data_IF_996539777979
#
_entry.id   IF_996539777979
#
_cell.length_a   1.000
_cell.length_b   1.000
_cell.length_c   1.000
_cell.angle_alpha   90.00
_cell.angle_beta   90.00
_cell.angle_gamma   90.00
#
_symmetry.space_group_name_H-M   'P 1'
#
loop_
_entity.id
_entity.type
_entity.pdbx_description
1 polymer ?
#
# COMPACT_ATOMS: atom_id res chain seq x y z
N UNK A 1 -0.17 9.67 7.28
CA UNK A 1 1.04 8.17 7.38
C UNK A 1 1.90 9.69 8.08
N UNK A 2 2.35 10.52 7.67
CA UNK A 2 3.34 11.70 7.87
C UNK A 2 4.67 11.56 6.65
N UNK A 3 4.82 10.29 5.87
CA UNK A 3 6.01 10.31 5.18
C UNK A 3 5.29 10.38 4.18
N UNK A 4 6.75 11.32 3.43
CA UNK A 4 6.49 11.79 1.84
C UNK A 4 7.04 10.00 1.36
N UNK A 5 5.86 9.76 0.13
CA UNK A 5 6.53 8.87 -0.40
C UNK A 5 7.41 8.88 -1.80
N UNK A 6 7.44 10.27 -2.17
CA UNK A 6 7.91 10.80 -3.50
C UNK A 6 8.86 11.56 -3.38
N UNK A 7 9.80 10.57 -3.38
CA UNK A 7 11.73 10.71 -2.62
C UNK A 7 12.59 10.88 -4.41
N UNK A 8 12.20 10.57 -5.46
CA UNK A 8 13.02 10.54 -6.45
C UNK A 8 13.17 12.27 -7.01
N UNK A 9 14.36 12.64 -7.33
CA UNK A 9 14.71 13.82 -8.08
C UNK A 9 13.77 14.23 -8.67
N UNK A 10 13.19 13.51 -9.50
CA UNK A 10 12.32 13.55 -11.04
C UNK A 10 11.04 13.36 -10.47
N UNK A 11 10.86 12.86 -9.14
CA UNK A 11 8.82 13.46 -8.96
C UNK A 11 9.15 15.21 -8.33
N UNK A 12 10.39 15.06 -7.03
CA UNK A 12 10.11 16.34 -6.04
C UNK A 12 10.48 17.45 -7.47
N UNK A 13 11.11 17.51 -9.05
CA UNK A 13 11.45 18.39 -9.87
C UNK A 13 9.92 18.42 -10.35
N UNK A 14 9.25 17.58 -10.82
CA UNK A 14 7.44 17.52 -11.27
C UNK A 14 6.61 17.63 -10.90
N UNK A 15 6.98 17.49 -9.49
CA UNK A 15 5.47 17.21 -8.86
C UNK A 15 4.36 16.12 -8.83
N UNK A 16 5.19 15.20 -9.49
CA UNK A 16 3.79 13.87 -9.39
C UNK A 16 5.08 12.39 -9.18
N UNK A 17 4.15 11.69 -8.89
CA UNK A 17 4.34 9.94 -8.63
C UNK A 17 5.24 9.41 -9.68
N UNK A 18 6.19 8.90 -9.60
CA UNK A 18 6.92 8.18 -10.82
C UNK A 18 6.66 6.65 -10.70
N UNK A 19 7.55 6.57 -9.42
CA UNK A 19 7.59 5.21 -8.85
C UNK A 19 6.82 4.78 -7.60
N UNK A 20 5.95 3.46 -7.75
CA UNK A 20 5.56 3.26 -6.49
C UNK A 20 6.18 3.84 -4.85
N UNK A 21 5.38 4.10 -4.68
CA UNK A 21 5.74 4.87 -2.98
C UNK A 21 5.32 4.11 -2.06
N UNK A 22 6.23 3.65 -0.56
CA UNK A 22 5.55 2.98 0.51
C UNK A 22 5.37 3.97 1.46
N UNK A 23 4.39 3.43 2.44
CA UNK A 23 4.15 3.91 3.69
C UNK A 23 3.58 3.15 4.48
N UNK A 24 3.67 2.77 5.92
CA UNK A 24 2.94 2.48 6.59
C UNK A 24 2.55 2.99 7.98
N UNK A 25 1.54 2.86 8.28
CA UNK A 25 0.49 3.60 9.63
C UNK A 25 -0.41 2.77 10.07
N UNK A 26 0.06 3.00 11.28
CA UNK A 26 -0.71 2.47 12.76
C UNK A 26 -2.30 3.14 12.93
N UNK A 27 -3.30 2.56 12.96
CA UNK A 27 -4.58 3.02 13.51
C UNK A 27 -5.24 2.54 14.44
N UNK A 28 -5.03 3.46 15.45
CA UNK A 28 -5.43 3.48 17.22
C UNK A 28 -7.27 3.75 16.89
N UNK A 29 -7.67 3.24 17.64
CA UNK A 29 -9.24 2.95 18.37
C UNK A 29 -9.36 3.55 19.77
N UNK A 30 -10.30 4.74 20.09
CA UNK A 30 -10.78 5.00 20.91
C UNK A 30 -11.53 4.26 21.70
N UNK A 31 -11.49 3.92 23.16
CA UNK A 31 -12.57 3.18 23.74
C UNK A 31 -13.96 3.58 24.34
N UNK A 32 -13.25 5.06 24.23
CA UNK A 32 -14.61 6.10 24.99
C UNK A 32 -14.90 6.93 23.87
N UNK A 33 -14.50 7.34 22.86
CA UNK A 33 -15.17 8.16 21.78
C UNK A 33 -16.19 6.92 20.84
N UNK A 34 -17.06 7.54 19.83
CA UNK A 34 -17.92 6.57 19.58
C UNK A 34 -17.43 6.71 17.43
N UNK A 35 -17.84 6.47 17.20
CA UNK A 35 -17.42 6.05 15.73
C UNK A 35 -17.88 7.44 14.72
N UNK A 36 -17.60 8.06 13.88
CA UNK A 36 -16.11 7.98 13.43
C UNK A 36 -15.11 8.58 13.87
N UNK A 37 -15.26 9.41 14.85
CA UNK A 37 -14.45 10.26 15.27
C UNK A 37 -13.48 9.69 16.87
N UNK A 38 -13.97 8.04 17.10
CA UNK A 38 -12.56 7.22 17.77
C UNK A 38 -11.88 6.73 17.18
N UNK A 39 -11.69 6.90 15.58
CA UNK A 39 -10.25 6.66 14.95
C UNK A 39 -9.35 7.48 14.78
N UNK A 40 -7.97 7.26 14.67
CA UNK A 40 -6.96 8.15 14.62
C UNK A 40 -5.84 7.16 14.44
N UNK A 41 -4.49 8.01 13.37
CA UNK A 41 -3.26 7.80 13.29
C UNK A 41 -2.66 8.04 14.73
N UNK A 42 -3.09 8.38 15.89
CA UNK A 42 -2.21 8.96 17.41
C UNK A 42 -2.93 7.40 18.23
N UNK A 43 -1.79 7.76 18.93
CA UNK A 43 -1.92 6.73 19.97
C UNK A 43 -2.87 7.17 21.03
N UNK A 44 -2.82 8.42 20.92
CA UNK A 44 -3.63 9.61 21.98
C UNK A 44 -4.48 9.81 21.20
N UNK A 45 -6.28 10.00 21.83
CA UNK A 45 -7.05 10.33 20.84
C UNK A 45 -7.13 11.61 20.91
N UNK A 46 -7.12 12.12 19.77
CA UNK A 46 -6.91 13.57 19.45
C UNK A 46 -8.49 14.32 20.05
N UNK A 47 -9.62 13.74 20.43
CA UNK A 47 -10.77 14.10 21.38
C UNK A 47 -10.87 14.04 22.55
N UNK A 48 -10.78 12.88 23.08
CA UNK A 48 -10.43 12.84 25.33
C UNK A 48 -9.24 12.46 25.20
N UNK A 49 -8.27 13.03 24.74
CA UNK A 49 -6.63 12.61 25.26
C UNK A 49 -6.37 10.86 25.67
N UNK A 50 -7.53 10.28 25.95
CA UNK A 50 -7.12 8.84 26.05
C UNK A 50 -6.24 8.40 25.21
N UNK A 51 -5.46 6.94 26.24
CA UNK A 51 -4.89 5.77 25.01
C UNK A 51 -5.95 5.02 24.50
N UNK A 52 -5.49 5.06 22.71
CA UNK A 52 -6.58 4.26 22.15
C UNK A 52 -5.56 3.11 21.85
N UNK A 53 -6.73 2.26 21.81
CA UNK A 53 -6.07 0.66 21.66
C UNK A 53 -5.26 0.54 19.62
N UNK A 54 -4.04 -0.54 19.48
CA UNK A 54 -3.87 -0.46 18.09
C UNK A 54 -4.80 -1.09 17.70
N UNK A 55 -5.64 -0.91 16.36
CA UNK A 55 -6.41 -1.50 15.63
C UNK A 55 -5.52 -2.57 14.95
N UNK A 56 -4.65 -1.72 13.86
CA UNK A 56 -3.51 -2.88 12.97
C UNK A 56 -3.04 -1.63 12.46
N UNK A 57 -1.79 -2.52 12.00
CA UNK A 57 -0.50 -1.67 10.86
C UNK A 57 -1.52 -1.64 9.56
N UNK A 58 -1.29 -0.41 8.63
CA UNK A 58 -1.80 -0.63 7.25
C UNK A 58 -0.81 0.10 6.48
N UNK A 59 -0.53 -1.11 5.31
CA UNK A 59 0.94 -0.13 4.43
C UNK A 59 0.17 -0.04 3.35
N UNK A 60 0.34 1.24 2.91
CA UNK A 60 0.18 2.12 1.87
C UNK A 60 0.80 1.93 0.59
N UNK A 61 0.42 1.42 -0.85
CA UNK A 61 0.90 1.96 -1.77
C UNK A 61 0.71 2.78 -2.35
N UNK A 62 1.12 4.03 -2.48
CA UNK A 62 0.81 5.01 -3.11
C UNK A 62 1.50 4.64 -5.08
N UNK A 63 0.09 4.95 -5.64
CA UNK A 63 0.81 4.53 -7.00
C UNK A 63 0.65 5.23 -7.96
N UNK A 64 1.46 5.55 -9.11
CA UNK A 64 1.15 6.85 -10.01
C UNK A 64 0.13 6.73 -10.70
N UNK A 65 0.00 8.27 -10.95
CA UNK A 65 -1.57 9.04 -11.26
C UNK A 65 -1.35 9.19 -12.98
N UNK A 66 -0.39 8.99 -13.57
CA UNK A 66 -0.34 8.92 -14.83
C UNK A 66 -0.38 7.86 -15.78
N UNK A 67 -1.15 8.20 -16.82
CA UNK A 67 -1.42 6.98 -17.80
C UNK A 67 -0.28 6.30 -18.25
N UNK A 68 0.71 6.74 -18.60
CA UNK A 68 2.26 6.31 -18.91
C UNK A 68 2.55 5.57 -17.53
N UNK A 69 2.25 5.63 -16.76
CA UNK A 69 3.13 4.60 -15.51
C UNK A 69 1.84 3.63 -14.83
N UNK A 70 0.83 3.31 -15.46
CA UNK A 70 0.02 2.67 -15.47
C UNK A 70 0.30 0.93 -15.17
N UNK A 71 1.57 0.78 -15.83
CA UNK A 71 2.14 -0.95 -15.62
C UNK A 71 2.83 -0.91 -14.46
N UNK A 72 3.46 0.24 -13.33
CA UNK A 72 3.92 0.47 -12.61
C UNK A 72 2.90 0.12 -11.44
N UNK A 73 1.88 0.67 -11.49
CA UNK A 73 0.65 0.68 -11.06
C UNK A 73 0.19 -1.20 -10.66
N UNK A 74 0.07 -1.43 -11.91
CA UNK A 74 -0.40 -3.08 -11.97
C UNK A 74 0.69 -3.64 -11.48
N UNK A 75 2.07 -3.77 -11.39
CA UNK A 75 2.85 -4.63 -10.47
C UNK A 75 2.79 -4.48 -9.15
N UNK A 76 2.34 -2.97 -8.62
CA UNK A 76 2.15 -3.07 -7.67
C UNK A 76 0.97 -3.53 -6.88
N UNK A 77 -0.38 -3.66 -7.81
CA UNK A 77 -1.68 -4.18 -7.24
C UNK A 77 -1.70 -5.57 -6.84
N UNK A 78 -0.88 -6.32 -7.42
CA UNK A 78 -0.95 -7.84 -6.88
C UNK A 78 -0.80 -8.23 -5.36
N UNK A 79 -0.58 -7.17 -4.65
CA UNK A 79 -0.43 -7.02 -3.40
C UNK A 79 -1.52 -6.27 -2.55
N UNK A 80 -2.48 -6.08 -3.29
CA UNK A 80 -3.08 -5.31 -2.49
C UNK A 80 -4.87 -5.80 -2.13
N UNK A 81 -4.99 -5.13 -0.47
CA UNK A 81 -5.99 -6.30 0.03
C UNK A 81 -7.15 -5.52 -0.46
N UNK A 82 -7.07 -4.31 -0.66
CA UNK A 82 -8.15 -3.00 -0.97
C UNK A 82 -7.20 -1.96 -1.90
N UNK A 83 -8.47 -0.64 -2.18
CA UNK A 83 -7.87 0.25 -2.92
C UNK A 83 -8.62 1.32 -2.22
N UNK A 84 -8.12 2.62 -2.73
CA UNK A 84 -8.60 3.72 -2.37
C UNK A 84 -8.47 4.78 -3.26
N UNK A 85 -9.70 5.25 -3.69
CA UNK A 85 -10.00 5.91 -5.01
C UNK A 85 -10.30 7.29 -4.81
N UNK A 86 -9.16 7.94 -5.45
CA UNK A 86 -9.34 9.26 -4.78
C UNK A 86 -9.67 10.15 -6.61
N UNK A 87 -10.75 10.83 -5.74
CA UNK A 87 -11.59 11.94 -6.96
C UNK A 87 -11.27 13.49 -6.54
N UNK A 88 -10.66 14.21 -7.13
CA UNK A 88 -10.65 16.10 -6.60
C UNK A 88 -12.02 16.14 -6.76
N UNK A 89 -12.27 17.09 -5.46
CA UNK A 89 -13.58 17.58 -5.46
C UNK A 89 -13.71 18.66 -6.24
N UNK A 90 -12.53 19.68 -6.88
CA UNK A 90 -12.79 20.70 -7.81
C UNK A 90 -12.22 20.58 -9.30
N UNK A 91 -12.12 19.33 -9.47
CA UNK A 91 -12.43 18.61 -11.18
C UNK A 91 -13.75 18.13 -11.62
N UNK A 92 -14.01 18.10 -12.85
CA UNK A 92 -15.28 17.85 -13.35
C UNK A 92 -14.66 16.07 -13.08
N UNK A 93 -15.62 15.22 -12.75
CA UNK A 93 -15.77 13.91 -12.54
C UNK A 93 -16.95 13.09 -13.65
N UNK A 94 -16.32 12.01 -14.77
CA UNK A 94 -14.90 11.22 -14.24
C UNK A 94 -13.98 12.01 -15.44
N UNK A 95 -12.39 12.18 -14.71
CA UNK A 95 -11.44 12.27 -15.13
C UNK A 95 -11.12 11.02 -16.05
N UNK A 96 -10.42 11.06 -16.97
CA UNK A 96 -9.57 9.68 -17.95
C UNK A 96 -9.00 8.80 -17.01
N UNK A 97 -7.96 9.25 -16.06
CA UNK A 97 -7.26 8.88 -14.91
C UNK A 97 -8.04 8.15 -14.10
N UNK A 98 -9.02 8.86 -13.57
CA UNK A 98 -10.07 7.93 -12.43
C UNK A 98 -10.69 6.83 -13.06
N UNK A 99 -11.10 6.98 -14.81
CA UNK A 99 -11.68 5.82 -15.50
C UNK A 99 -10.36 4.67 -15.59
N UNK A 100 -9.48 4.99 -15.69
CA UNK A 100 -8.64 4.16 -16.31
C UNK A 100 -7.88 3.34 -14.70
N UNK A 101 -8.16 3.83 -13.78
CA UNK A 101 -7.78 3.51 -12.23
C UNK A 101 -9.31 2.77 -11.68
N UNK A 102 -10.37 2.68 -12.08
CA UNK A 102 -11.66 2.17 -11.33
C UNK A 102 -11.18 0.65 -12.89
N UNK A 103 -11.10 0.84 -14.22
CA UNK A 103 -11.17 -0.50 -14.87
C UNK A 103 -9.74 -1.12 -14.40
N UNK A 104 -8.52 -0.40 -13.81
CA UNK A 104 -7.53 -0.87 -13.75
C UNK A 104 -8.06 -2.33 -12.52
N UNK A 105 -8.70 -1.56 -11.43
CA UNK A 105 -9.28 -2.68 -9.89
C UNK A 105 -10.13 -3.29 -10.13
N UNK A 106 -10.99 -3.33 -11.29
CA UNK A 106 -11.80 -4.25 -11.43
C UNK A 106 -10.99 -5.41 -12.73
N UNK A 107 -9.84 -5.20 -13.70
CA UNK A 107 -9.59 -6.12 -13.95
C UNK A 107 -8.44 -7.02 -13.24
N UNK A 108 -8.35 -6.10 -11.73
CA UNK A 108 -7.38 -6.86 -10.91
C UNK A 108 -8.66 -7.49 -9.71
N UNK A 109 -9.97 -7.58 -9.99
CA UNK A 109 -10.41 -8.01 -9.22
C UNK A 109 -10.69 -7.67 -7.84
N UNK A 110 -10.37 -6.39 -7.49
CA UNK A 110 -10.61 -5.43 -6.21
C UNK A 110 -11.41 -5.27 -6.23
N UNK A 111 -12.10 -5.89 -4.81
CA UNK A 111 -13.73 -5.60 -4.56
C UNK A 111 -13.80 -4.97 -3.24
N UNK A 112 -12.60 -4.65 -2.63
CA UNK A 112 -12.71 -3.50 -1.20
C UNK A 112 -12.44 -1.96 -1.43
N UNK A 113 -13.06 -1.38 -1.48
CA UNK A 113 -12.74 -0.39 -2.41
C UNK A 113 -13.43 0.87 -1.34
N UNK A 114 -12.60 2.00 -0.97
CA UNK A 114 -13.11 3.44 -0.47
C UNK A 114 -12.91 4.54 -1.29
N UNK A 115 -14.18 5.20 -1.42
CA UNK A 115 -13.58 6.52 -2.72
C UNK A 115 -13.84 7.83 -2.07
N UNK A 116 -12.93 8.55 -1.89
CA UNK A 116 -12.45 9.81 -1.11
C UNK A 116 -12.80 11.01 -2.41
N UNK A 117 -13.66 11.76 -1.46
CA UNK A 117 -13.57 13.02 -2.39
C UNK A 117 -12.72 13.84 -1.77
N UNK A 118 -11.68 14.52 -2.27
CA UNK A 118 -10.71 14.87 -1.93
C UNK A 118 -10.55 16.99 -2.47
N UNK A 119 -9.33 17.47 -1.53
CA UNK A 119 -9.90 18.94 -1.61
C UNK A 119 -10.95 19.64 -1.70
N UNK A 120 -12.33 19.29 -0.81
CA UNK A 120 -13.11 20.01 -0.77
C UNK A 120 -13.49 20.92 -0.07
N UNK A 121 -11.46 21.49 0.77
CA UNK A 121 -11.70 22.66 1.24
C UNK A 121 -11.64 23.90 -0.04
N UNK A 122 -11.59 23.53 -0.90
CA UNK A 122 -10.97 24.25 -2.56
C UNK A 122 -12.63 24.80 -3.20
N UNK A 123 -13.80 24.35 -2.33
CA UNK A 123 -15.30 24.30 -3.11
C UNK A 123 -15.88 24.66 -2.30
N UNK A 124 -17.28 25.46 -2.47
CA UNK A 124 -18.30 25.67 -1.77
C UNK A 124 -18.78 24.22 -1.45
N UNK A 125 -19.60 24.40 -0.60
CA UNK A 125 -20.92 23.15 -0.17
C UNK A 125 -21.87 22.76 -0.94
N UNK A 126 -22.15 23.35 -2.04
CA UNK A 126 -23.12 23.23 -2.97
C UNK A 126 -22.22 22.67 -4.57
N UNK A 127 -21.32 22.70 -4.33
CA UNK A 127 -20.07 22.43 -5.52
C UNK A 127 -20.22 21.26 -5.04
N UNK A 128 -19.21 20.77 -3.64
CA UNK A 128 -18.99 19.80 -3.35
C UNK A 128 -20.53 18.67 -3.26
N UNK A 129 -21.23 18.71 -2.80
CA UNK A 129 -23.12 18.37 -3.09
C UNK A 129 -22.89 17.93 -4.49
N UNK A 130 -23.10 18.57 -5.47
CA UNK A 130 -22.95 18.12 -7.29
C UNK A 130 -21.81 17.32 -7.28
N UNK A 131 -20.46 17.33 -6.87
CA UNK A 131 -19.02 16.28 -7.22
C UNK A 131 -19.54 15.18 -6.60
N UNK A 132 -19.88 15.25 -5.62
CA UNK A 132 -20.72 14.14 -4.69
C UNK A 132 -21.39 12.68 -5.62
N UNK A 133 -22.74 13.48 -6.33
CA UNK A 133 -23.48 13.35 -6.70
C UNK A 133 -22.87 13.01 -8.02
N UNK A 134 -21.76 13.34 -8.96
CA UNK A 134 -20.81 13.01 -10.21
C UNK A 134 -20.35 11.52 -9.84
N UNK A 135 -19.59 11.72 -8.31
CA UNK A 135 -18.92 10.53 -8.24
C UNK A 135 -20.13 9.33 -8.26
N UNK A 136 -20.46 9.57 -7.48
CA UNK A 136 -22.03 8.53 -7.20
C UNK A 136 -22.16 7.70 -8.67
N UNK A 137 -22.79 8.56 -9.83
CA UNK A 137 -23.02 7.99 -11.28
C UNK A 137 -21.81 7.33 -11.59
N UNK A 138 -21.01 8.02 -11.65
CA UNK A 138 -19.54 7.70 -12.17
C UNK A 138 -19.28 5.90 -11.62
N UNK A 139 -19.34 5.60 -10.35
CA UNK A 139 -19.00 4.40 -9.60
C UNK A 139 -20.08 3.23 -9.94
N UNK A 140 -21.32 3.88 -10.31
CA UNK A 140 -22.67 3.00 -10.67
C UNK A 140 -22.17 1.84 -11.45
N UNK A 141 -22.43 0.72 -11.15
CA UNK A 141 -22.82 -0.61 -11.83
C UNK A 141 -21.02 -0.74 -12.51
N UNK A 142 -19.82 -0.77 -11.49
CA UNK A 142 -18.96 -0.98 -10.93
C UNK A 142 -18.58 -1.99 -9.72
N UNK A 143 -17.24 -2.29 -9.82
CA UNK A 143 -17.04 -3.24 -8.62
C UNK A 143 -16.93 -2.02 -7.13
N UNK A 144 -16.95 -0.48 -7.87
CA UNK A 144 -17.05 0.05 -6.79
C UNK A 144 -18.27 0.92 -6.34
N UNK A 145 -19.36 0.05 -6.47
CA UNK A 145 -20.88 0.69 -7.07
C UNK A 145 -21.65 0.82 -4.99
N UNK A 146 -21.11 0.16 -4.51
CA UNK A 146 -21.18 0.04 -2.97
C UNK A 146 -20.45 0.79 -2.49
N UNK A 147 -19.48 1.41 -2.76
CA UNK A 147 -18.12 1.81 -1.97
C UNK A 147 -18.74 2.92 -0.91
N UNK A 148 -18.40 3.45 0.27
CA UNK A 148 -18.47 4.87 0.75
C UNK A 148 -17.92 5.72 -0.34
N UNK A 149 -18.34 6.80 -0.18
CA UNK A 149 -17.57 8.37 -0.63
C UNK A 149 -17.59 9.37 0.63
N UNK A 150 -16.31 9.31 0.68
CA UNK A 150 -15.76 10.29 1.60
C UNK A 150 -15.46 11.32 1.60
N UNK A 151 -15.84 12.18 1.94
CA UNK A 151 -15.54 13.94 1.62
C UNK A 151 -14.25 14.79 2.81
N UNK A 152 -13.10 14.69 2.35
CA UNK A 152 -11.66 14.86 2.91
C UNK A 152 -11.21 15.78 2.45
N UNK A 153 -10.58 16.62 3.09
CA UNK A 153 -9.50 17.64 3.05
C UNK A 153 -8.45 17.07 3.49
N UNK A 154 -7.18 16.42 2.76
CA UNK A 154 -5.85 15.97 3.21
C UNK A 154 -4.82 17.00 3.74
N UNK A 155 -5.05 18.30 2.65
CA UNK A 155 -4.21 19.63 3.16
C UNK A 155 -4.58 19.63 4.81
N UNK A 156 -6.07 19.91 5.00
CA UNK A 156 -6.62 20.77 6.39
C UNK A 156 -6.88 19.70 7.66
N UNK A 157 -6.21 18.14 7.00
CA UNK A 157 -6.45 17.42 7.67
C UNK A 157 -8.02 17.27 8.35
N UNK A 158 -9.28 17.69 7.40
CA UNK A 158 -10.44 17.07 7.56
C UNK A 158 -11.38 15.86 7.36
N UNK A 159 -11.80 15.52 8.04
CA UNK A 159 -12.54 14.49 8.33
C UNK A 159 -11.85 12.96 7.60
N UNK A 160 -10.46 12.98 8.16
CA UNK A 160 -9.30 11.83 8.31
C UNK A 160 -9.88 10.78 9.02
N UNK A 161 -10.46 11.05 10.14
CA UNK A 161 -11.03 9.85 11.45
C UNK A 161 -12.34 8.71 10.55
N UNK A 162 -13.05 9.95 9.49
CA UNK A 162 -14.04 8.78 9.09
C UNK A 162 -13.74 8.34 7.75
N UNK A 163 -12.59 8.68 7.48
CA UNK A 163 -11.60 7.95 6.48
C UNK A 163 -11.02 6.50 7.04
N UNK A 164 -10.13 6.85 7.78
CA UNK A 164 -9.83 5.55 8.71
C UNK A 164 -10.93 4.80 8.93
N UNK A 165 -11.86 5.41 9.77
CA UNK A 165 -13.45 4.38 10.09
C UNK A 165 -13.77 3.37 8.91
N UNK A 166 -13.83 4.13 7.93
CA UNK A 166 -14.41 3.80 6.15
C UNK A 166 -13.11 2.72 5.87
N UNK A 167 -12.04 2.76 6.12
CA UNK A 167 -10.92 1.84 5.49
C UNK A 167 -11.07 0.22 6.58
N UNK A 168 -10.84 0.42 7.67
CA UNK A 168 -11.39 -0.39 9.01
C UNK A 168 -12.55 -0.94 8.73
N UNK A 169 -13.26 -0.49 8.42
CA UNK A 169 -15.09 -1.73 8.17
C UNK A 169 -15.08 -1.94 6.54
N UNK A 170 -14.57 -1.36 5.47
CA UNK A 170 -15.16 -1.94 4.59
C UNK A 170 -13.14 -2.73 3.84
N UNK A 171 -12.53 -2.42 4.39
CA UNK A 171 -10.98 -3.12 3.57
C UNK A 171 -10.61 -4.10 4.96
N UNK A 172 -11.03 -5.41 4.78
CA UNK A 172 -11.02 -6.49 5.88
C UNK A 172 -9.56 -6.84 5.46
N UNK A 173 -8.74 -7.21 6.41
CA UNK A 173 -7.30 -7.73 6.57
C UNK A 173 -7.83 -9.45 6.13
N UNK A 174 -7.00 -10.21 5.22
CA UNK A 174 -7.79 -11.40 4.59
C UNK A 174 -7.02 -12.36 5.60
N UNK A 175 -7.73 -13.63 5.81
CA UNK A 175 -7.43 -14.85 6.55
C UNK A 175 -6.42 -15.27 5.99
N UNK A 176 -5.49 -15.36 6.55
CA UNK A 176 -3.88 -16.04 6.17
C UNK A 176 -3.66 -17.35 6.77
N UNK A 177 -3.74 -18.34 6.24
CA UNK A 177 -2.31 -19.40 7.20
C UNK A 177 -1.36 -19.96 6.92
N UNK A 178 -1.33 -19.34 8.53
CA UNK A 178 0.15 -19.54 8.84
C UNK A 178 1.23 -20.60 8.88
N UNK A 179 0.10 -21.93 8.79
CA UNK A 179 0.19 -23.33 9.04
C UNK A 179 0.91 -23.85 7.76
N UNK A 180 0.94 -23.00 6.83
CA UNK A 180 1.35 -23.64 5.37
C UNK A 180 2.30 -23.13 4.88
N UNK A 181 3.12 -23.71 3.92
CA UNK A 181 4.32 -23.30 3.58
C UNK A 181 4.10 -22.23 3.06
N UNK A 182 5.63 -21.18 2.84
CA UNK A 182 5.49 -19.92 2.78
C UNK A 182 5.24 -19.62 1.79
N UNK A 183 4.71 -18.54 1.44
CA UNK A 183 4.91 -18.30 -0.05
C UNK A 183 4.48 -16.36 -0.24
N UNK A 184 5.39 -15.74 -0.85
CA UNK A 184 5.84 -14.91 -0.93
C UNK A 184 5.65 -13.82 -2.42
N UNK A 185 5.04 -13.34 -2.73
CA UNK A 185 5.43 -12.02 -3.85
C UNK A 185 6.59 -11.03 -3.68
N UNK A 186 7.60 -11.82 -5.07
CA UNK A 186 8.42 -10.93 -4.66
C UNK A 186 8.07 -9.20 -5.74
N UNK A 187 8.37 -8.29 -5.45
CA UNK A 187 8.10 -7.07 -6.41
C UNK A 187 9.44 -6.29 -6.73
N UNK A 188 10.57 -6.12 -5.86
CA UNK A 188 11.28 -5.71 -5.72
C UNK A 188 12.84 -6.61 -5.53
N UNK A 189 13.83 -6.55 -6.20
CA UNK A 189 15.36 -6.73 -5.30
C UNK A 189 15.95 -5.10 -5.21
N UNK A 190 16.99 -5.12 -4.25
CA UNK A 190 17.18 -3.81 -3.44
C UNK A 190 19.21 -4.46 -3.87
N UNK A 191 20.07 -3.63 -4.07
CA UNK A 191 21.31 -3.37 -3.72
C UNK A 191 21.48 -2.63 -2.65
N UNK A 192 21.93 -3.14 -1.55
CA UNK A 192 21.79 -1.83 0.12
C UNK A 192 22.99 -1.90 0.46
N UNK A 193 24.39 -1.85 -0.78
CA UNK A 193 25.93 -1.82 -0.49
C UNK A 193 25.58 -0.32 -1.24
N UNK A 194 26.72 0.42 -0.42
CA UNK A 194 27.03 1.86 -1.01
C UNK A 194 28.60 1.65 -1.62
N UNK A 195 27.85 2.61 -3.06
CA UNK A 195 28.83 2.62 -3.96
C UNK A 195 30.57 2.83 -2.85
N UNK A 196 31.31 2.10 -3.29
CA UNK A 196 33.02 2.31 -2.92
C UNK A 196 33.11 1.24 -1.29
N UNK A 197 32.02 0.02 -0.95
CA UNK A 197 31.97 -0.69 0.04
C UNK A 197 33.12 -1.86 -0.16
N UNK A 198 34.00 -2.02 0.75
CA UNK A 198 34.75 -3.16 0.71
C UNK A 198 34.28 -4.62 0.60
N UNK A 199 34.74 -5.11 -0.32
CA UNK A 199 34.52 -6.64 -0.68
C UNK A 199 34.26 -7.23 0.32
N UNK A 200 34.59 -7.44 1.15
CA UNK A 200 34.17 -7.85 2.77
C UNK A 200 33.40 -7.60 3.29
N UNK A 201 32.66 -6.46 3.05
CA UNK A 201 31.64 -5.90 3.97
C UNK A 201 30.10 -5.74 2.83
N UNK A 202 30.18 -6.09 1.74
CA UNK A 202 29.28 -6.18 0.67
C UNK A 202 28.37 -7.13 1.57
N UNK A 203 27.02 -7.11 1.97
CA UNK A 203 25.69 -7.74 2.26
C UNK A 203 24.84 -7.83 1.15
N UNK A 204 24.13 -9.07 0.69
CA UNK A 204 24.02 -9.82 0.31
C UNK A 204 22.49 -9.09 -0.56
N UNK A 205 21.59 -9.50 -1.71
CA UNK A 205 20.56 -8.87 -2.01
C UNK A 205 19.48 -8.40 -1.10
N UNK A 206 18.71 -7.93 -1.31
CA UNK A 206 17.30 -7.88 -0.26
C UNK A 206 16.12 -7.80 -1.13
N UNK A 207 15.33 -8.85 -0.97
CA UNK A 207 13.67 -8.84 -1.92
C UNK A 207 13.15 -7.97 -1.36
N UNK A 208 12.20 -7.30 -1.58
CA UNK A 208 10.96 -6.80 -1.31
C UNK A 208 9.67 -7.22 -1.47
N UNK A 209 8.35 -7.55 -0.63
CA UNK A 209 7.55 -8.15 -1.64
C UNK A 209 6.23 -7.84 -0.64
N UNK A 210 5.27 -9.31 -0.52
CA UNK A 210 4.33 -9.63 0.50
C UNK A 210 4.09 -11.11 0.94
N UNK A 211 4.57 -11.20 2.47
CA UNK A 211 4.08 -12.80 2.51
C UNK A 211 2.34 -12.94 2.33
N UNK A 212 2.47 -13.93 1.79
CA UNK A 212 0.36 -14.38 1.37
C UNK A 212 0.17 -15.61 2.76
N UNK A 213 1.25 -16.67 2.68
CA UNK A 213 0.78 -17.69 2.97
C UNK A 213 2.29 -17.83 4.01
N UNK A 214 2.27 -19.08 5.32
CA UNK A 214 2.77 -19.27 5.76
C UNK A 214 3.42 -17.89 6.97
N UNK A 215 4.83 -18.69 7.32
CA UNK A 215 5.32 -17.87 8.07
C UNK A 215 6.99 -17.54 7.69
N UNK A 216 7.81 -16.80 7.83
CA UNK A 216 9.48 -16.92 7.88
C UNK A 216 10.07 -16.52 8.76
N UNK A 217 11.13 -17.15 9.11
CA UNK A 217 11.89 -17.19 10.26
C UNK A 217 13.32 -16.67 9.47
N UNK A 218 14.30 -15.99 10.66
CA UNK A 218 15.31 -15.93 10.18
C UNK A 218 16.40 -17.40 10.41
N UNK A 219 17.33 -17.61 8.80
CA UNK A 219 17.81 -19.03 8.96
C UNK A 219 16.98 -19.83 8.11
N UNK A 220 15.50 -19.97 7.48
CA UNK A 220 15.03 -20.44 6.69
C UNK A 220 15.58 -20.46 5.37
N UNK A 221 15.83 -21.55 4.80
CA UNK A 221 16.27 -21.69 3.32
C UNK A 221 14.92 -21.58 2.63
N UNK A 222 15.04 -20.51 1.98
CA UNK A 222 13.77 -20.21 0.41
C UNK A 222 14.39 -20.69 -1.05
N UNK A 223 13.50 -20.71 -1.80
CA UNK A 223 13.45 -20.87 -3.18
C UNK A 223 13.00 -19.53 -4.10
N UNK A 224 13.78 -19.04 -4.77
CA UNK A 224 13.33 -17.80 -5.19
C UNK A 224 12.97 -18.33 -6.93
N UNK A 225 11.45 -17.98 -7.29
CA UNK A 225 11.46 -18.27 -8.79
C UNK A 225 11.06 -17.28 -9.38
N UNK A 226 11.00 -17.31 -10.87
CA UNK A 226 11.56 -18.40 -11.66
C UNK A 226 12.84 -18.70 -11.49
N UNK A 227 14.01 -17.65 -11.27
CA UNK A 227 15.37 -17.86 -10.72
C UNK A 227 16.10 -17.50 -12.69
N UNK A 228 17.23 -17.49 -12.48
CA UNK A 228 18.00 -17.38 -13.52
C UNK A 228 17.74 -18.21 -14.83
N UNK A 229 17.89 -17.54 -15.95
CA UNK A 229 17.17 -17.73 -17.01
C UNK A 229 18.91 -18.79 -17.58
N UNK A 230 18.68 -19.84 -17.51
CA UNK A 230 19.54 -21.02 -18.24
C UNK A 230 19.43 -20.73 -19.95
N UNK A 231 20.44 -20.31 -21.07
CA UNK A 231 20.42 -20.05 -21.85
C UNK A 231 20.82 -21.09 -22.67
N UNK A 232 21.46 -22.07 -21.93
CA UNK A 232 21.74 -23.13 -23.00
C UNK A 232 20.63 -24.66 -22.97
N UNK A 233 19.91 -24.61 -22.21
CA UNK A 233 19.07 -25.01 -21.92
C UNK A 233 17.56 -24.91 -21.79
N UNK A 234 17.36 -23.94 -22.27
CA UNK A 234 16.25 -22.57 -22.18
C UNK A 234 15.29 -23.25 -21.46
N UNK A 235 15.72 -22.62 -20.04
CA UNK A 235 14.69 -23.31 -18.68
C UNK A 235 15.18 -21.96 -17.97
N UNK A 236 14.04 -21.69 -16.78
CA UNK A 236 15.09 -21.26 -15.71
C UNK A 236 15.25 -21.94 -14.60
N UNK A 237 16.62 -22.19 -13.88
CA UNK A 237 16.98 -22.76 -12.68
C UNK A 237 16.55 -21.75 -11.62
N UNK A 238 15.67 -22.40 -9.98
CA UNK A 238 15.61 -21.47 -9.49
C UNK A 238 16.73 -20.65 -8.38
N UNK A 239 16.65 -20.11 -7.80
CA UNK A 239 17.40 -19.61 -6.81
C UNK A 239 17.21 -20.05 -5.43
N UNK A 240 18.36 -20.86 -5.09
CA UNK A 240 18.25 -21.28 -3.24
C UNK A 240 19.17 -20.14 -2.64
N UNK A 241 18.73 -19.79 -1.28
CA UNK A 241 19.08 -18.55 -0.28
C UNK A 241 18.66 -19.37 0.84
N UNK A 242 19.39 -18.68 1.79
CA UNK A 242 18.97 -18.57 3.50
C UNK A 242 18.47 -17.14 3.65
N UNK A 243 17.61 -17.14 4.46
CA UNK A 243 16.90 -16.05 5.12
C UNK A 243 18.23 -14.86 6.16
N UNK A 244 19.09 -14.40 5.16
CA UNK A 244 19.75 -13.82 6.57
C UNK A 244 19.69 -12.70 7.61
N UNK A 245 18.18 -11.99 6.99
CA UNK A 245 17.78 -10.84 7.77
C UNK A 245 16.15 -10.47 7.42
N UNK A 246 14.99 -9.87 8.04
CA UNK A 246 13.58 -9.83 7.93
C UNK A 246 13.59 -8.00 8.20
N UNK A 247 12.76 -7.84 7.76
CA UNK A 247 12.54 -6.22 7.98
C UNK A 247 11.02 -5.61 7.68
N UNK A 248 10.43 -5.23 8.24
CA UNK A 248 8.94 -4.62 8.28
C UNK A 248 9.00 -3.26 7.84
N UNK A 249 7.95 -2.60 8.09
CA UNK A 249 7.83 -1.30 8.36
C UNK A 249 8.13 -0.38 9.85
N UNK A 250 8.25 -1.59 10.79
CA UNK A 250 8.36 -1.07 12.14
C UNK A 250 9.93 -1.59 12.38
N UNK A 251 10.67 -1.88 11.29
CA UNK A 251 12.26 -2.50 11.93
C UNK A 251 12.20 -3.83 11.09
N UNK A 252 13.80 -4.08 12.13
CA UNK A 252 13.92 -5.85 11.57
C UNK A 252 13.35 -6.64 12.48
N UNK A 253 12.92 -7.66 12.55
CA UNK A 253 12.09 -8.37 13.00
C UNK A 253 12.42 -9.93 12.68
N UNK A 254 12.77 -11.01 13.99
CA UNK A 254 13.24 -12.33 13.37
C UNK A 254 12.50 -13.10 12.85
N UNK A 255 10.91 -12.90 13.03
CA UNK A 255 10.03 -13.85 12.21
C UNK A 255 8.61 -12.20 11.68
N UNK A 256 8.59 -13.21 10.54
CA UNK A 256 7.08 -12.56 9.35
C UNK A 256 5.94 -13.18 9.29
N UNK A 257 5.28 -13.09 9.24
CA UNK A 257 3.66 -13.64 9.26
C UNK A 257 3.00 -12.61 8.30
N UNK A 258 1.64 -13.51 7.26
CA UNK A 258 1.41 -12.78 6.03
C UNK A 258 0.97 -11.04 6.35
N UNK A 259 0.62 -10.25 5.75
CA UNK A 259 0.51 -8.98 5.83
C UNK A 259 1.44 -8.32 5.49
N UNK A 260 1.03 -7.12 4.86
CA UNK A 260 2.03 -5.58 4.76
C UNK A 260 3.23 -5.93 4.14
N UNK A 261 4.22 -5.08 3.78
CA UNK A 261 5.61 -5.30 3.20
C UNK A 261 6.43 -6.08 3.77
N UNK A 262 7.49 -6.58 3.39
CA UNK A 262 8.66 -7.62 4.13
C UNK A 262 9.62 -7.36 3.05
N UNK A 263 10.34 -7.18 3.52
CA UNK A 263 11.92 -6.55 3.59
C UNK A 263 12.60 -8.38 3.68
N UNK A 264 13.40 -9.51 2.67
CA UNK A 264 14.11 -10.07 3.32
C UNK A 264 15.46 -9.83 2.41
N UNK A 265 16.79 -9.78 3.60
CA UNK A 265 17.72 -10.23 3.07
C UNK A 265 18.31 -11.29 2.84
N UNK A 266 19.33 -11.98 1.92
CA UNK A 266 19.70 -12.98 1.46
C UNK A 266 21.31 -12.78 1.15
N UNK A 267 21.57 -14.04 0.98
CA UNK A 267 23.01 -14.27 0.82
C UNK A 267 23.60 -14.27 -0.93
N UNK A 268 22.73 -14.55 -1.59
CA UNK A 268 22.53 -13.90 -3.11
C UNK A 268 23.60 -12.58 -3.51
N UNK A 269 24.20 -12.24 -3.81
CA UNK A 269 24.87 -11.61 -5.25
C UNK A 269 23.77 -10.49 -5.77
N UNK A 270 23.56 -9.64 -5.15
CA UNK A 270 22.55 -8.24 -5.48
C UNK A 270 22.66 -8.16 -7.05
#
# INVERSE_FOLDING_TARGET
TGKWTSVHSQELKRGITIRVGYSDTAFYKCPDCEPPTNYSTSPKCPNCKQEGELSRVVSFVDSPGHESLMANMLSGSALMDGAILLVAANEKVPQMQSKEHLLALQTLGIKQIVVVQNKVDLITYKEAMGNYSDISKFIKGTNAAKSPVIPVSAQSNLNLDALIYSIETEIKTPDHDVKKSPVMHVLRSFDINKPGSKIANIKGGVIGGSLTEGQFNIGDEIEIKPGLLNEKKKNYEPLITEIVSLGTGAGTVDNVKPGGLVAIGTKLDP
#
